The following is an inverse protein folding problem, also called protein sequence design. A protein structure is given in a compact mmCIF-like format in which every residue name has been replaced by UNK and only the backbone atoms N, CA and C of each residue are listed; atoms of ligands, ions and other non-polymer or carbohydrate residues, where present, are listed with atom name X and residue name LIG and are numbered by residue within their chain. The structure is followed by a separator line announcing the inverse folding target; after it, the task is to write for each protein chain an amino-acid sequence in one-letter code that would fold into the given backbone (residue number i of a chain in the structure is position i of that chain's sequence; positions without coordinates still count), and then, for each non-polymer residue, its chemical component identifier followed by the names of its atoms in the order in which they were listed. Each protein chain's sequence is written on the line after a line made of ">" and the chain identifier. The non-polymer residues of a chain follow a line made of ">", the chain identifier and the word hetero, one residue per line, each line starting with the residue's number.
data_IF_963159519890
#
_entry.id   IF_963159519890
#
_cell.length_a   1.000
_cell.length_b   1.000
_cell.length_c   1.000
_cell.angle_alpha   90.00
_cell.angle_beta   90.00
_cell.angle_gamma   90.00
#
_symmetry.space_group_name_H-M   'P 1'
#
loop_
_entity.id
_entity.type
_entity.pdbx_description
1 polymer ?
#
# COMPACT_ATOMS: atom_id res chain seq x y z
N UNK A 1 -39.65 -24.05 -23.11
CA UNK A 1 -38.28 -23.80 -21.37
C UNK A 1 -37.06 -22.90 -21.34
N UNK A 2 -37.31 -21.41 -21.31
CA UNK A 2 -36.63 -20.63 -21.14
C UNK A 2 -35.57 -20.67 -19.78
N UNK A 3 -34.78 -21.01 -20.01
CA UNK A 3 -33.41 -21.37 -19.58
C UNK A 3 -33.15 -19.57 -18.71
N UNK A 4 -33.82 -19.29 -17.37
CA UNK A 4 -33.22 -18.13 -16.94
C UNK A 4 -31.92 -17.98 -16.86
N UNK A 5 -31.16 -16.91 -17.03
CA UNK A 5 -29.39 -17.14 -16.59
C UNK A 5 -29.95 -15.69 -15.56
N UNK A 6 -29.60 -16.58 -14.22
CA UNK A 6 -29.81 -15.49 -12.84
C UNK A 6 -28.50 -15.01 -12.68
N UNK A 7 -28.01 -13.88 -13.48
CA UNK A 7 -27.13 -12.93 -13.15
C UNK A 7 -27.25 -12.35 -11.50
N UNK A 8 -26.23 -13.07 -10.86
CA UNK A 8 -26.35 -12.39 -9.55
C UNK A 8 -25.83 -11.36 -9.35
N UNK A 9 -26.39 -10.23 -9.62
CA UNK A 9 -25.72 -8.48 -9.40
C UNK A 9 -25.40 -8.33 -7.85
N UNK A 10 -24.25 -8.67 -7.48
CA UNK A 10 -23.50 -7.74 -6.57
C UNK A 10 -24.25 -6.31 -5.98
N UNK A 11 -24.76 -6.31 -5.05
CA UNK A 11 -25.39 -5.25 -4.67
C UNK A 11 -24.38 -4.85 -3.75
N UNK A 12 -23.68 -3.58 -4.11
CA UNK A 12 -22.44 -3.15 -3.41
C UNK A 12 -23.46 -1.82 -2.87
N UNK A 13 -23.72 -1.16 -2.48
CA UNK A 13 -24.45 -0.16 -1.59
C UNK A 13 -22.82 0.53 -1.16
N UNK A 14 -22.49 1.77 -2.25
CA UNK A 14 -22.07 2.79 -1.84
C UNK A 14 -22.47 3.96 -1.01
N UNK A 15 -22.41 3.67 -0.21
CA UNK A 15 -23.05 4.95 0.83
C UNK A 15 -21.73 6.52 0.88
N UNK A 16 -21.94 7.42 0.18
CA UNK A 16 -21.23 7.93 0.07
C UNK A 16 -21.70 9.66 1.34
N UNK A 17 -20.74 9.08 2.66
CA UNK A 17 -21.05 9.82 3.63
C UNK A 17 -20.05 11.15 3.94
N UNK A 18 -20.61 12.28 3.60
CA UNK A 18 -19.32 13.22 3.65
C UNK A 18 -19.55 13.91 5.38
N UNK A 19 -18.23 13.36 6.14
CA UNK A 19 -17.90 13.61 7.34
C UNK A 19 -17.18 15.27 7.08
N UNK A 20 -17.04 16.40 7.97
CA UNK A 20 -16.39 17.02 8.19
C UNK A 20 -15.50 16.90 9.07
N UNK A 21 -15.46 16.09 10.19
CA UNK A 21 -14.47 15.89 11.22
C UNK A 21 -14.64 13.86 11.01
N UNK A 22 -13.37 13.89 10.28
CA UNK A 22 -13.28 11.71 10.23
C UNK A 22 -12.26 11.96 11.41
N UNK A 23 -13.47 11.55 12.97
CA UNK A 23 -11.56 10.45 13.85
C UNK A 23 -11.72 9.86 13.14
N UNK A 24 -10.30 9.60 12.81
CA UNK A 24 -9.62 7.96 12.27
C UNK A 24 -8.73 7.56 13.39
N UNK A 25 -9.18 6.69 13.56
CA UNK A 25 -8.08 5.33 14.29
C UNK A 25 -6.58 5.41 12.78
N UNK A 26 -6.64 5.28 11.77
CA UNK A 26 -5.87 4.62 10.60
C UNK A 26 -5.88 5.92 9.57
N UNK A 27 -4.79 6.25 8.94
CA UNK A 27 -4.32 6.82 7.61
C UNK A 27 -3.53 5.99 6.63
N UNK A 28 -3.80 5.71 5.79
CA UNK A 28 -2.48 5.30 4.87
C UNK A 28 -2.46 6.22 3.65
N UNK A 29 -1.46 6.59 3.32
CA UNK A 29 -1.63 7.43 2.30
C UNK A 29 -1.43 6.23 1.15
N UNK A 30 -1.36 6.82 -0.68
CA UNK A 30 -1.00 5.80 -1.79
C UNK A 30 -0.69 6.63 -2.32
N UNK A 31 0.24 6.89 -2.49
CA UNK A 31 1.39 7.45 -3.07
C UNK A 31 2.02 6.68 -4.19
N UNK A 32 2.02 7.38 -5.73
CA UNK A 32 2.74 7.38 -6.88
C UNK A 32 3.20 7.97 -7.77
N UNK A 33 4.64 7.75 -7.73
CA UNK A 33 5.21 9.26 -8.98
C UNK A 33 6.14 8.27 -9.44
N UNK A 34 5.95 8.95 -10.52
CA UNK A 34 6.76 8.72 -12.06
C UNK A 34 7.85 9.97 -12.13
N UNK A 35 9.33 9.80 -11.72
CA UNK A 35 10.23 11.17 -12.35
C UNK A 35 11.15 10.53 -13.08
N UNK A 36 11.45 11.90 -13.97
CA UNK A 36 12.69 11.72 -15.13
C UNK A 36 13.70 12.76 -14.41
N UNK A 37 14.94 12.13 -13.82
CA UNK A 37 15.60 12.81 -13.39
C UNK A 37 17.08 12.92 -14.60
N UNK A 38 17.83 14.10 -14.57
CA UNK A 38 18.70 14.24 -15.35
C UNK A 38 19.90 14.34 -13.97
N UNK A 39 21.04 13.58 -14.18
CA UNK A 39 22.37 14.08 -13.42
C UNK A 39 23.59 14.02 -14.44
N UNK A 40 24.19 15.06 -14.97
CA UNK A 40 25.28 15.48 -16.20
C UNK A 40 24.51 14.96 -17.05
N UNK A 41 25.35 13.35 -17.65
CA UNK A 41 24.83 13.02 -18.52
C UNK A 41 23.93 11.85 -18.24
N UNK A 42 23.85 11.16 -17.00
CA UNK A 42 22.59 9.97 -17.02
C UNK A 42 21.34 10.62 -16.84
N UNK A 43 20.59 9.96 -17.38
CA UNK A 43 18.81 9.51 -17.49
C UNK A 43 18.50 8.65 -16.47
N UNK A 44 17.77 9.49 -14.86
CA UNK A 44 17.43 7.71 -14.44
C UNK A 44 15.52 8.48 -14.24
N UNK A 45 15.13 6.73 -14.21
CA UNK A 45 13.79 7.05 -14.31
C UNK A 45 13.12 6.72 -12.93
N UNK A 46 12.95 7.42 -12.14
CA UNK A 46 12.35 6.68 -10.44
C UNK A 46 10.63 6.56 -10.19
N UNK A 47 10.70 5.33 -10.10
CA UNK A 47 8.72 4.91 -9.49
C UNK A 47 8.80 4.51 -8.92
N UNK A 48 8.09 4.94 -8.14
CA UNK A 48 7.70 5.63 -6.42
C UNK A 48 6.28 4.84 -6.70
N UNK A 49 5.65 3.77 -5.58
CA UNK A 49 4.97 3.08 -5.06
C UNK A 49 4.59 2.88 -3.80
N UNK A 50 3.54 3.85 -3.10
CA UNK A 50 4.03 3.84 -1.51
C UNK A 50 2.92 3.84 -0.79
N UNK A 51 2.60 2.64 -0.34
CA UNK A 51 1.18 2.69 0.85
C UNK A 51 2.19 2.93 1.95
N UNK A 52 1.37 4.38 2.48
CA UNK A 52 2.57 4.86 3.70
C UNK A 52 1.42 5.12 4.68
N UNK A 53 1.99 4.60 5.43
CA UNK A 53 1.23 4.63 6.99
C UNK A 53 1.44 6.08 8.16
N UNK A 54 0.38 6.87 7.75
CA UNK A 54 0.48 8.47 8.76
C UNK A 54 0.39 8.01 9.83
N UNK A 55 -0.93 7.48 10.18
CA UNK A 55 -2.03 7.25 11.51
C UNK A 55 -2.11 5.91 11.67
N UNK A 56 -1.83 5.07 12.97
CA UNK A 56 -1.83 4.36 13.26
C UNK A 56 -2.59 4.09 14.78
N UNK A 57 -3.54 3.26 15.11
CA UNK A 57 -4.23 3.20 16.62
C UNK A 57 -3.98 4.98 17.01
N UNK A 58 -4.54 5.61 15.90
CA UNK A 58 -4.67 7.44 16.70
C UNK A 58 -3.72 7.51 16.70
N UNK A 59 -2.42 7.03 16.46
CA UNK A 59 -1.07 7.72 16.71
C UNK A 59 -0.64 7.86 15.69
N UNK A 60 0.67 8.86 15.57
CA UNK A 60 1.60 8.86 14.28
C UNK A 60 2.65 7.50 14.57
N UNK A 61 2.60 7.13 13.30
CA UNK A 61 3.60 5.89 13.12
C UNK A 61 4.99 5.97 12.50
N UNK A 62 5.69 6.87 13.07
CA UNK A 62 7.24 8.04 13.45
C UNK A 62 8.12 6.95 13.37
N UNK A 63 8.05 5.46 13.95
CA UNK A 63 8.64 5.08 13.90
C UNK A 63 8.90 3.82 13.24
N UNK A 64 7.85 3.73 12.83
CA UNK A 64 7.71 2.60 11.41
C UNK A 64 8.06 3.25 10.19
N UNK A 65 7.89 4.68 9.70
CA UNK A 65 8.29 5.78 9.45
C UNK A 65 9.42 5.35 8.56
N UNK A 66 10.14 5.91 9.73
CA UNK A 66 11.93 5.87 9.97
C UNK A 66 12.19 5.03 9.36
N UNK A 67 11.58 3.69 9.61
CA UNK A 67 12.46 2.25 8.98
C UNK A 67 11.78 2.55 7.62
N UNK A 68 10.40 2.34 7.04
CA UNK A 68 10.25 2.42 5.96
C UNK A 68 11.19 3.34 5.07
N UNK A 69 11.58 4.50 5.32
CA UNK A 69 12.62 5.11 4.88
C UNK A 69 14.43 4.74 4.82
N UNK A 70 13.97 3.91 5.96
CA UNK A 70 15.50 3.53 5.41
C UNK A 70 15.63 2.46 4.61
N UNK A 71 14.72 1.81 4.27
CA UNK A 71 14.35 0.49 3.10
C UNK A 71 14.42 1.31 2.23
N UNK A 72 13.33 2.00 1.93
CA UNK A 72 13.03 2.70 0.60
C UNK A 72 13.91 3.83 0.05
N UNK A 73 14.61 4.66 1.09
CA UNK A 73 15.07 5.74 0.69
C UNK A 73 16.53 5.48 0.91
N UNK A 74 16.80 4.46 1.49
CA UNK A 74 18.72 3.81 2.12
C UNK A 74 18.97 4.96 3.20
N UNK A 75 17.65 5.85 3.70
CA UNK A 75 18.37 6.78 5.12
C UNK A 75 16.45 7.53 5.54
N UNK A 76 16.91 7.86 7.00
CA UNK A 76 15.72 8.90 7.54
C UNK A 76 16.58 10.18 7.62
N UNK A 77 15.99 10.90 7.24
CA UNK A 77 16.39 12.55 7.48
C UNK A 77 15.81 13.12 8.42
N UNK A 78 15.67 12.62 9.37
CA UNK A 78 14.48 13.49 10.26
C UNK A 78 12.74 13.48 10.13
N UNK A 79 12.28 13.42 8.58
CA UNK A 79 10.76 13.09 8.12
C UNK A 79 10.99 12.41 6.82
N UNK A 80 10.19 12.37 6.51
CA UNK A 80 9.48 11.50 5.54
C UNK A 80 9.52 12.34 4.42
N UNK A 81 9.22 13.61 4.32
CA UNK A 81 9.29 14.34 2.62
C UNK A 81 10.65 14.57 2.47
N UNK A 82 11.51 14.87 3.65
CA UNK A 82 12.80 15.55 3.99
C UNK A 82 13.83 14.13 3.30
N UNK A 83 13.09 12.98 3.58
CA UNK A 83 13.98 11.54 3.11
C UNK A 83 13.77 11.34 1.73
N UNK A 84 12.65 11.46 1.65
CA UNK A 84 12.22 11.40 0.28
C UNK A 84 13.33 12.52 -0.72
N UNK A 85 12.95 13.25 -0.22
CA UNK A 85 13.41 14.39 -1.18
C UNK A 85 15.22 14.70 -1.49
N UNK A 86 15.83 13.88 -0.64
CA UNK A 86 17.34 13.48 -0.11
C UNK A 86 17.47 12.56 -1.13
N UNK A 87 16.68 11.85 -1.27
CA UNK A 87 16.59 10.07 -2.03
C UNK A 87 16.54 10.82 -3.59
N UNK A 88 15.54 11.76 -4.26
CA UNK A 88 15.03 12.16 -5.21
C UNK A 88 16.51 12.72 -5.65
N UNK A 89 16.87 13.25 -4.69
CA UNK A 89 17.91 13.89 -5.30
C UNK A 89 19.67 13.33 -5.66
N UNK A 90 19.77 12.49 -5.19
CA UNK A 90 20.82 11.12 -5.30
C UNK A 90 20.63 11.20 -7.51
N UNK A 91 19.63 10.95 -7.45
CA UNK A 91 19.64 11.19 -8.96
C UNK A 91 19.22 12.02 -10.13
N UNK A 92 19.58 13.11 -8.95
CA UNK A 92 19.95 14.82 -10.21
C UNK A 92 18.58 15.32 -10.11
N UNK A 93 18.02 16.32 -11.07
CA UNK A 93 17.26 17.42 -11.18
C UNK A 93 15.70 16.95 -12.29
N UNK A 94 14.24 16.85 -11.67
CA UNK A 94 13.71 16.82 -13.16
C UNK A 94 13.83 17.27 -14.31
N UNK A 95 13.42 16.64 -15.26
CA UNK A 95 13.32 17.14 -16.54
C UNK A 95 11.67 17.86 -16.62
N UNK A 96 12.39 19.17 -17.00
CA UNK A 96 10.97 19.82 -16.92
C UNK A 96 10.72 20.52 -18.41
N UNK A 97 11.27 20.00 -19.57
CA UNK A 97 11.21 20.26 -21.04
C UNK A 97 11.33 19.55 -22.06
N UNK A 98 11.67 19.89 -22.92
CA UNK A 98 11.97 19.15 -24.15
C UNK A 98 13.15 19.22 -23.97
N UNK A 99 14.27 17.78 -24.38
CA UNK A 99 15.44 17.34 -24.65
C UNK A 99 15.87 18.15 -25.39
N UNK A 100 17.26 19.02 -25.65
CA UNK A 100 17.65 19.56 -26.81
C UNK A 100 18.45 18.38 -27.93
N UNK A 101 18.35 17.13 -27.58
CA UNK A 101 18.49 15.69 -28.16
C UNK A 101 17.95 14.49 -27.50
N UNK A 102 18.02 13.45 -28.34
CA UNK A 102 18.03 12.14 -27.52
C UNK A 102 18.79 11.76 -26.86
N UNK A 103 18.38 11.52 -25.42
CA UNK A 103 19.21 10.70 -24.52
C UNK A 103 20.30 9.38 -25.33
N UNK A 104 20.93 9.62 -24.36
CA UNK A 104 21.90 7.88 -25.14
C UNK A 104 21.36 6.44 -24.06
N UNK A 105 19.90 5.56 -24.59
CA UNK A 105 19.79 4.22 -24.04
C UNK A 105 20.72 3.81 -22.71
N UNK A 106 22.13 3.94 -23.51
CA UNK A 106 23.22 2.96 -22.11
C UNK A 106 23.13 3.91 -21.22
N UNK A 107 22.74 4.98 -20.68
CA UNK A 107 23.09 5.77 -19.68
C UNK A 107 21.74 6.04 -18.82
N UNK A 108 20.93 5.15 -18.87
CA UNK A 108 19.43 5.62 -18.41
C UNK A 108 19.89 4.57 -17.00
N UNK A 109 19.19 4.79 -15.94
CA UNK A 109 18.92 4.39 -14.49
C UNK A 109 17.13 4.03 -14.45
N UNK A 110 17.09 2.80 -14.24
CA UNK A 110 15.16 2.63 -13.74
C UNK A 110 15.95 2.19 -12.11
N UNK A 111 14.86 3.16 -11.41
CA UNK A 111 14.90 3.24 -10.26
C UNK A 111 13.32 2.91 -9.38
N UNK A 112 13.18 1.73 -8.45
CA UNK A 112 11.60 1.41 -8.35
C UNK A 112 11.83 1.58 -6.64
N UNK A 113 11.02 1.98 -6.25
CA UNK A 113 10.68 2.42 -4.94
C UNK A 113 8.99 2.02 -3.97
N UNK A 114 9.04 0.44 -3.67
CA UNK A 114 7.69 0.15 -3.39
C UNK A 114 7.67 -0.15 -2.13
N UNK A 115 6.93 0.50 -1.72
CA UNK A 115 6.28 -0.05 -0.25
C UNK A 115 4.89 -0.39 -0.03
N UNK A 116 4.68 -1.72 -0.07
CA UNK A 116 3.02 -2.46 0.14
C UNK A 116 3.15 -3.30 1.33
N UNK A 117 1.69 -2.45 1.88
CA UNK A 117 1.11 -3.18 2.92
C UNK A 117 0.67 -5.08 2.53
N UNK A 118 0.96 -5.51 3.25
CA UNK A 118 1.10 -7.09 3.20
C UNK A 118 -0.22 -7.92 3.78
N UNK A 119 -0.27 -7.12 5.26
CA UNK A 119 -0.99 -7.60 6.39
C UNK A 119 -1.59 -6.43 7.35
N UNK A 120 -2.65 -6.89 7.81
CA UNK A 120 -3.39 -5.97 8.74
C UNK A 120 -3.93 -6.61 10.03
N UNK A 121 -3.96 -6.49 11.22
CA UNK A 121 -4.90 -6.94 12.02
C UNK A 121 -5.14 -5.77 12.99
N UNK A 122 -6.37 -5.08 12.86
CA UNK A 122 -6.61 -3.81 13.93
C UNK A 122 -6.43 -4.21 15.36
N UNK A 123 -5.47 -2.95 15.47
CA UNK A 123 -4.79 -2.58 16.71
C UNK A 123 -4.14 -3.48 17.61
N UNK A 124 -3.22 -4.04 16.55
CA UNK A 124 -2.48 -5.34 17.10
C UNK A 124 -1.28 -5.16 15.90
N UNK A 125 -1.16 -5.22 14.72
CA UNK A 125 -0.12 -5.44 13.83
C UNK A 125 -0.34 -4.52 12.38
N UNK A 126 0.53 -4.16 11.55
CA UNK A 126 0.38 -3.79 10.10
C UNK A 126 1.99 -4.11 9.74
N UNK A 127 1.70 -4.73 8.59
CA UNK A 127 3.32 -5.69 8.25
C UNK A 127 3.03 -5.10 6.27
N UNK A 128 4.54 -5.16 6.09
CA UNK A 128 4.79 -4.34 4.77
C UNK A 128 6.07 -5.53 3.81
N UNK A 129 5.77 -4.94 2.67
CA UNK A 129 6.75 -5.49 1.85
C UNK A 129 7.52 -4.49 1.55
N UNK A 130 8.94 -3.95 1.38
CA UNK A 130 9.65 -2.73 1.15
C UNK A 130 10.73 -2.94 0.21
N UNK A 131 10.65 -2.52 -1.08
CA UNK A 131 11.44 -3.13 -2.46
C UNK A 131 12.38 -1.42 -2.65
N UNK A 132 13.38 -1.75 -2.48
CA UNK A 132 14.04 -0.86 -3.62
C UNK A 132 15.15 -1.15 -4.49
N UNK A 133 14.98 -1.16 -6.11
CA UNK A 133 15.78 -1.53 -7.37
C UNK A 133 16.06 -0.67 -7.85
N UNK A 134 17.14 -0.95 -8.33
CA UNK A 134 18.53 0.04 -9.00
C UNK A 134 18.89 -0.63 -9.98
N UNK A 135 18.83 -0.83 -11.64
CA UNK A 135 19.21 -1.06 -12.57
C UNK A 135 19.41 -0.11 -13.51
N UNK A 136 20.53 0.15 -13.77
CA UNK A 136 21.86 1.05 -14.01
C UNK A 136 21.74 0.42 -15.59
N UNK A 137 21.85 0.72 -16.78
CA UNK A 137 21.87 0.39 -18.23
C UNK A 137 23.49 0.44 -18.19
N UNK A 138 24.31 0.29 -19.75
CA UNK A 138 25.48 -0.39 -19.70
C UNK A 138 26.45 0.62 -19.46
N UNK A 139 26.16 2.26 -19.66
CA UNK A 139 27.31 3.61 -19.04
C UNK A 139 26.39 4.57 -18.36
N UNK A 140 25.73 3.86 -17.48
CA UNK A 140 25.35 5.18 -16.52
C UNK A 140 26.31 4.78 -15.23
N UNK A 141 26.43 5.93 -14.85
CA UNK A 141 26.89 5.95 -13.62
C UNK A 141 26.58 5.59 -12.19
N UNK A 142 24.92 4.89 -12.47
CA UNK A 142 24.41 4.09 -11.08
C UNK A 142 24.84 2.96 -10.68
N UNK A 143 24.68 2.11 -9.83
CA UNK A 143 25.15 0.92 -9.27
C UNK A 143 23.91 0.05 -8.75
N UNK A 144 24.19 -1.14 -9.36
CA UNK A 144 23.11 -1.81 -9.41
C UNK A 144 22.76 -2.52 -7.82
N UNK A 145 21.56 -2.33 -7.05
CA UNK A 145 21.58 -3.09 -5.98
C UNK A 145 20.26 -3.01 -5.70
N UNK A 146 19.64 -3.97 -5.39
CA UNK A 146 18.18 -4.93 -4.82
C UNK A 146 18.17 -5.13 -3.45
N UNK A 147 16.88 -4.45 -2.65
CA UNK A 147 16.77 -4.84 -1.34
C UNK A 147 15.26 -4.81 -1.77
N UNK A 148 15.15 -6.24 -0.48
CA UNK A 148 13.81 -6.42 -0.18
C UNK A 148 13.74 -6.77 1.31
N UNK A 149 12.50 -5.94 2.00
CA UNK A 149 12.65 -6.25 3.37
C UNK A 149 11.06 -6.36 3.97
N UNK A 150 10.91 -7.47 4.43
CA UNK A 150 9.81 -7.85 5.17
C UNK A 150 9.28 -7.19 7.12
N UNK A 151 9.11 -6.26 6.89
CA UNK A 151 8.24 -5.36 8.23
C UNK A 151 7.06 -5.81 9.04
N UNK A 152 6.91 -6.25 10.30
CA UNK A 152 6.20 -6.27 10.94
C UNK A 152 5.92 -5.08 12.10
N UNK A 153 5.33 -4.31 11.71
CA UNK A 153 5.34 -3.26 13.11
C UNK A 153 4.10 -3.81 14.26
N UNK A 154 4.79 -4.21 15.26
CA UNK A 154 3.79 -4.40 16.43
C UNK A 154 2.99 -3.25 17.21
N UNK A 155 1.90 -2.88 17.00
CA UNK A 155 1.30 -1.28 17.24
C UNK A 155 0.78 -1.69 18.98
N UNK A 156 0.98 -2.73 19.34
CA UNK A 156 1.06 -3.26 20.93
C UNK A 156 2.74 -2.63 21.51
N UNK A 157 3.44 -2.66 21.24
CA UNK A 157 4.69 -2.06 22.06
C UNK A 157 5.38 -1.12 20.90
N UNK A 158 4.60 -0.46 19.79
CA UNK A 158 5.08 0.20 19.05
C UNK A 158 6.60 0.14 18.17
N UNK A 159 7.11 -1.19 18.43
CA UNK A 159 7.97 -1.66 17.58
C UNK A 159 7.96 -2.19 16.38
N UNK A 160 9.27 -2.16 15.45
CA UNK A 160 9.42 -2.81 14.09
C UNK A 160 9.73 -4.28 14.46
N UNK A 161 9.81 -4.97 13.84
CA UNK A 161 10.21 -6.04 13.65
C UNK A 161 10.42 -6.72 12.03
N UNK A 162 11.51 -7.09 11.61
CA UNK A 162 12.31 -7.60 10.75
C UNK A 162 12.22 -9.33 10.73
N UNK A 163 12.56 -9.83 9.81
CA UNK A 163 12.14 -11.50 9.04
C UNK A 163 12.72 -12.03 10.73
N UNK A 164 14.09 -11.51 10.92
CA UNK A 164 15.12 -12.31 12.32
C UNK A 164 13.90 -12.21 13.63
N UNK A 165 13.11 -11.08 13.58
CA UNK A 165 12.27 -11.03 14.86
C UNK A 165 11.27 -11.88 14.90
N UNK A 166 10.59 -12.61 14.02
CA UNK A 166 9.65 -12.70 13.41
C UNK A 166 9.75 -14.36 13.58
N UNK A 167 11.01 -15.24 13.23
CA UNK A 167 10.85 -16.45 13.33
C UNK A 167 11.89 -16.78 12.96
N UNK A 168 11.98 -18.33 13.68
CA UNK A 168 13.76 -18.91 13.58
C UNK A 168 13.35 -19.42 12.18
N UNK A 169 14.02 -19.72 11.41
CA UNK A 169 13.72 -19.97 9.88
C UNK A 169 14.39 -21.56 9.80
N UNK A 170 15.86 -21.30 10.51
CA UNK A 170 16.95 -22.50 10.29
C UNK A 170 16.14 -23.48 11.34
N UNK A 171 15.43 -22.75 12.25
CA UNK A 171 14.60 -24.11 13.39
C UNK A 171 13.83 -24.39 12.25
N UNK A 172 12.94 -24.17 11.30
CA UNK A 172 12.05 -24.32 10.49
C UNK A 172 12.61 -25.70 8.75
N UNK A 173 13.67 -25.03 8.87
CA UNK A 173 14.20 -25.75 7.67
C UNK A 173 15.01 -27.01 8.06
N UNK A 174 15.57 -26.95 9.45
CA UNK A 174 16.67 -27.81 9.83
C UNK A 174 15.41 -29.30 10.30
N UNK A 175 14.49 -28.99 10.80
CA UNK A 175 13.27 -30.28 10.65
C UNK A 175 12.97 -30.31 9.60
N UNK A 176 13.07 -31.87 9.04
CA UNK A 176 12.93 -32.12 8.04
C UNK A 176 10.86 -32.56 7.71
N UNK A 177 10.57 -32.46 8.98
CA UNK A 177 8.83 -32.77 9.01
C UNK A 177 8.24 -31.46 8.71
N UNK A 178 8.68 -30.51 9.10
CA UNK A 178 8.13 -28.71 8.89
C UNK A 178 8.88 -28.17 8.06
N UNK A 179 9.93 -28.67 6.87
CA UNK A 179 10.30 -28.52 5.97
C UNK A 179 9.78 -29.02 5.17
N UNK A 180 9.10 -29.90 4.72
CA UNK A 180 8.21 -31.02 4.11
C UNK A 180 7.07 -29.98 3.78
N UNK A 181 6.28 -29.96 5.32
CA UNK A 181 5.09 -28.85 5.57
C UNK A 181 5.37 -27.53 5.01
N UNK A 182 6.23 -27.20 4.92
CA UNK A 182 6.71 -25.43 4.62
C UNK A 182 6.35 -25.54 3.26
N UNK A 183 7.08 -26.88 2.71
CA UNK A 183 7.55 -26.83 0.73
C UNK A 183 5.93 -26.62 0.34
N UNK A 184 5.34 -27.43 0.74
CA UNK A 184 3.89 -27.95 0.23
C UNK A 184 2.98 -26.89 0.47
N UNK A 185 3.04 -25.61 1.70
CA UNK A 185 2.39 -24.60 1.79
C UNK A 185 2.78 -23.41 0.83
N UNK A 186 4.25 -23.65 1.07
CA UNK A 186 4.45 -22.33 -0.60
C UNK A 186 4.13 -22.45 -1.63
N UNK A 187 3.75 -23.41 -2.10
CA UNK A 187 2.86 -23.33 -3.57
C UNK A 187 1.71 -22.98 -3.68
N UNK A 188 1.10 -23.79 -2.67
CA UNK A 188 -0.78 -23.50 -2.40
C UNK A 188 -0.75 -22.36 -1.67
N UNK A 189 -0.18 -21.51 -1.09
CA UNK A 189 -0.54 -20.50 -0.02
C UNK A 189 -0.57 -19.33 -1.30
N UNK A 190 -0.06 -19.31 -2.68
CA UNK A 190 0.36 -18.51 -3.59
C UNK A 190 -0.99 -17.54 -3.40
N UNK A 191 -0.75 -16.00 -3.92
CA UNK A 191 -1.45 -15.16 -3.83
C UNK A 191 -1.72 -14.38 -5.21
N UNK A 192 -1.36 -15.14 -6.12
CA UNK A 192 -1.70 -15.19 -7.64
C UNK A 192 -1.56 -16.10 -7.80
N UNK A 193 -2.12 -16.62 -9.16
CA UNK A 193 -2.08 -18.06 -10.06
C UNK A 193 -0.84 -18.44 -10.30
N UNK A 194 -0.07 -19.00 -10.16
CA UNK A 194 0.94 -19.91 -10.56
C UNK A 194 0.89 -20.88 -11.98
N UNK A 195 1.20 -20.63 -12.97
CA UNK A 195 1.29 -21.92 -13.88
C UNK A 195 2.18 -22.90 -13.81
N UNK A 196 1.44 -24.38 -13.30
CA UNK A 196 2.44 -25.27 -13.06
C UNK A 196 3.00 -25.72 -11.48
N UNK A 197 3.75 -26.88 -11.59
CA UNK A 197 4.63 -26.48 -10.11
C UNK A 197 5.86 -25.91 -9.83
N UNK A 198 6.23 -24.87 -8.89
CA UNK A 198 7.01 -24.43 -8.97
C UNK A 198 7.79 -24.77 -7.46
N UNK A 199 9.58 -25.22 -8.72
CA UNK A 199 10.64 -25.28 -7.39
C UNK A 199 11.04 -23.86 -6.84
N UNK A 200 10.97 -23.98 -5.49
CA UNK A 200 11.41 -22.44 -4.43
C UNK A 200 13.39 -22.75 -4.90
N UNK A 201 13.78 -21.44 -5.48
CA UNK A 201 15.04 -21.59 -5.44
C UNK A 201 15.74 -21.03 -3.94
N UNK A 202 14.68 -19.80 -3.41
CA UNK A 202 14.73 -19.44 -2.29
C UNK A 202 13.37 -18.57 -1.70
N UNK A 203 13.75 -18.18 -0.16
CA UNK A 203 12.31 -17.65 0.30
C UNK A 203 13.12 -16.50 1.02
N UNK A 204 12.24 -15.14 1.22
CA UNK A 204 12.49 -14.27 1.92
C UNK A 204 11.00 -14.01 2.85
N UNK A 205 10.91 -13.12 3.75
CA UNK A 205 10.04 -13.29 5.02
C UNK A 205 10.28 -13.69 6.29
N UNK A 206 9.16 -13.97 7.01
CA UNK A 206 8.22 -13.54 7.17
C UNK A 206 7.43 -12.04 7.34
N UNK A 207 6.63 -11.63 6.45
CA UNK A 207 5.41 -10.83 7.52
C UNK A 207 4.34 -11.45 7.87
N UNK A 208 3.54 -10.40 9.00
CA UNK A 208 2.18 -11.14 9.09
C UNK A 208 1.54 -10.56 7.91
N UNK A 209 0.61 -11.78 8.07
CA UNK A 209 -1.06 -11.17 6.74
C UNK A 209 -1.62 -10.97 7.22
N UNK A 210 -2.58 -11.94 8.34
CA UNK A 210 -3.37 -11.45 9.11
C UNK A 210 -3.52 -12.59 10.36
N UNK A 211 -5.28 -12.78 11.01
CA UNK A 211 -4.79 -13.28 12.12
C UNK A 211 -4.45 -14.45 12.02
N UNK A 212 -4.12 -15.64 11.12
CA UNK A 212 -4.04 -16.74 10.63
C UNK A 212 -2.85 -17.12 9.49
N UNK A 213 -2.06 -16.09 9.26
CA UNK A 213 -1.35 -16.68 8.58
C UNK A 213 0.23 -15.43 8.12
N UNK A 214 1.30 -16.38 7.82
CA UNK A 214 2.27 -15.04 7.56
C UNK A 214 2.52 -15.43 6.05
N UNK A 215 3.37 -14.04 5.67
CA UNK A 215 3.59 -14.28 4.11
C UNK A 215 4.77 -14.54 3.59
N UNK A 216 5.11 -15.03 2.92
CA UNK A 216 6.87 -15.38 2.45
C UNK A 216 6.80 -14.80 1.01
N UNK A 217 7.93 -14.43 0.38
CA UNK A 217 8.32 -14.24 -1.19
C UNK A 217 9.17 -15.11 -1.22
N UNK A 218 8.47 -16.29 -2.60
CA UNK A 218 9.33 -17.50 -2.73
C UNK A 218 9.50 -16.89 -4.31
N UNK A 219 10.78 -17.33 -4.30
CA UNK A 219 11.64 -16.89 -5.49
C UNK A 219 12.05 -18.55 -5.98
N UNK A 220 11.89 -18.29 -7.83
CA UNK A 220 12.26 -19.48 -8.68
C UNK A 220 13.15 -19.08 -9.78
N UNK A 221 12.93 -19.96 -10.96
CA UNK A 221 13.74 -19.74 -12.01
C UNK A 221 15.40 -18.65 -11.47
N UNK A 222 15.87 -19.62 -10.54
CA UNK A 222 17.12 -19.03 -10.29
C UNK A 222 17.24 -17.64 -9.89
N UNK A 223 16.11 -17.20 -8.83
CA UNK A 223 15.80 -16.18 -8.48
C UNK A 223 15.32 -15.25 -9.55
N UNK A 224 15.26 -15.44 -10.98
CA UNK A 224 14.01 -14.37 -11.95
C UNK A 224 12.91 -13.95 -11.71
N UNK A 225 12.45 -15.20 -10.94
CA UNK A 225 10.95 -14.49 -11.00
C UNK A 225 10.74 -14.69 -9.00
N UNK A 226 9.48 -14.72 -8.91
CA UNK A 226 9.12 -14.31 -7.29
C UNK A 226 7.39 -14.00 -7.40
N UNK A 227 6.90 -15.03 -5.91
CA UNK A 227 5.34 -14.61 -5.94
C UNK A 227 5.39 -14.91 -4.37
N UNK A 228 4.40 -13.75 -3.76
CA UNK A 228 4.31 -14.24 -2.36
C UNK A 228 2.85 -15.56 -2.17
N UNK A 229 3.26 -15.92 -1.14
CA UNK A 229 2.59 -16.92 -0.62
C UNK A 229 2.30 -16.96 1.36
N UNK A 230 0.80 -17.12 1.39
CA UNK A 230 0.43 -17.21 2.90
C UNK A 230 0.08 -18.04 3.38
N UNK A 231 1.31 -18.66 4.47
CA UNK A 231 1.62 -19.90 5.09
C UNK A 231 0.67 -19.36 6.18
N UNK A 232 0.21 -20.79 6.99
CA UNK A 232 -0.97 -20.75 8.06
C UNK A 232 -0.07 -20.75 9.26
N UNK A 233 -0.25 -20.20 10.59
CA UNK A 233 0.38 -20.09 11.69
C UNK A 233 0.64 -21.39 12.24
N UNK A 234 -0.78 -22.09 11.66
CA UNK A 234 -0.04 -23.70 12.56
C UNK A 234 1.02 -24.46 11.84
N UNK A 235 1.53 -24.40 10.74
CA UNK A 235 2.78 -24.63 10.28
C UNK A 235 3.77 -24.17 11.26
N UNK A 236 3.90 -22.91 10.85
CA UNK A 236 5.40 -21.58 11.43
C UNK A 236 5.19 -21.49 12.77
N UNK A 237 4.31 -22.55 13.63
CA UNK A 237 4.56 -22.23 15.34
C UNK A 237 5.01 -22.61 16.33
N UNK A 238 6.34 -23.59 15.77
CA UNK A 238 7.23 -24.14 15.96
C UNK A 238 8.81 -23.40 15.89
N UNK A 239 8.59 -22.67 15.19
CA UNK A 239 9.34 -21.52 14.20
C UNK A 239 9.18 -19.86 14.96
N UNK A 240 8.04 -19.58 15.09
CA UNK A 240 7.54 -18.53 15.51
C UNK A 240 8.22 -17.84 17.20
N UNK A 241 9.08 -16.74 17.05
CA UNK A 241 9.65 -16.38 18.15
C UNK A 241 8.75 -16.11 19.38
N UNK A 242 8.96 -16.22 20.82
CA UNK A 242 8.32 -15.65 21.92
C UNK A 242 7.26 -14.27 21.80
N UNK A 243 8.25 -13.14 21.72
CA UNK A 243 7.84 -12.04 21.35
C UNK A 243 6.17 -11.81 19.79
N UNK A 244 6.58 -12.51 19.19
CA UNK A 244 5.28 -12.32 17.97
C UNK A 244 4.04 -13.02 18.56
N UNK A 245 4.44 -14.61 19.33
CA UNK A 245 3.57 -15.00 20.18
C UNK A 245 2.73 -14.42 20.97
N UNK A 246 3.56 -13.69 21.95
CA UNK A 246 2.68 -12.84 23.12
C UNK A 246 1.99 -11.53 22.43
N UNK A 247 2.42 -11.12 21.23
CA UNK A 247 1.52 -10.62 20.54
C UNK A 247 0.43 -10.53 20.13
N UNK A 248 0.48 -11.80 19.91
CA UNK A 248 -0.74 -12.63 19.17
C UNK A 248 -1.65 -12.74 20.48
N UNK A 249 -1.61 -12.49 21.54
CA UNK A 249 -2.31 -13.17 22.57
C UNK A 249 -2.57 -11.98 23.38
N UNK A 250 -2.22 -11.04 23.07
CA UNK A 250 -2.52 -9.74 23.34
C UNK A 250 -3.96 -9.46 23.39
N UNK A 251 -4.85 -9.08 24.39
CA UNK A 251 -5.96 -8.78 24.23
C UNK A 251 -6.07 -6.88 23.87
N UNK A 252 -6.71 -6.78 22.94
CA UNK A 252 -6.52 -5.57 22.36
C UNK A 252 -7.63 -4.75 22.52
N UNK A 253 -7.59 -3.27 22.38
CA UNK A 253 -9.05 -2.19 22.90
C UNK A 253 -8.75 -1.42 21.78
N UNK A 254 -9.86 -1.01 20.87
CA UNK A 254 -10.13 -0.22 20.37
C UNK A 254 -9.41 1.15 20.50
N UNK A 255 -8.66 1.94 19.74
CA UNK A 255 -7.92 2.99 19.88
C UNK A 255 -8.85 4.03 20.19
N UNK A 256 -8.58 5.38 20.78
CA UNK A 256 -9.24 6.46 20.60
C UNK A 256 -8.93 7.01 19.28
N UNK A 257 -9.83 7.48 18.27
CA UNK A 257 -10.07 8.22 17.33
C UNK A 257 -9.88 9.70 17.06
N UNK A 258 -8.47 10.23 16.41
CA UNK A 258 -7.56 11.41 16.33
C UNK A 258 -8.17 11.85 15.95
N UNK A 259 -9.41 13.22 16.03
CA UNK A 259 -10.06 14.38 14.99
C UNK A 259 -9.06 14.93 14.03
N UNK A 260 -9.71 15.87 12.87
CA UNK A 260 -8.58 16.68 12.41
C UNK A 260 -7.60 16.42 12.08
N UNK A 261 -7.62 15.05 10.92
CA UNK A 261 -6.46 14.74 10.59
C UNK A 261 -5.79 15.69 9.79
N UNK A 262 -5.20 16.86 9.57
CA UNK A 262 -4.65 17.53 8.74
C UNK A 262 -3.74 16.70 7.59
N UNK A 263 -4.17 17.32 6.60
CA UNK A 263 -3.17 16.87 5.40
C UNK A 263 -2.14 17.68 5.73
N UNK A 264 -0.83 17.09 6.04
CA UNK A 264 0.24 17.54 6.05
C UNK A 264 0.70 18.56 5.46
N UNK A 265 0.40 20.14 5.65
CA UNK A 265 0.01 20.99 4.97
C UNK A 265 1.43 21.94 5.19
N UNK A 266 2.37 21.71 4.16
CA UNK A 266 3.66 22.18 4.63
C UNK A 266 4.04 22.81 3.53
N UNK A 267 4.27 24.25 2.98
CA UNK A 267 4.72 25.03 2.06
C UNK A 267 4.20 24.99 0.62
N UNK A 268 2.82 25.31 0.52
CA UNK A 268 2.97 25.91 -0.66
C UNK A 268 1.52 27.04 -0.24
N UNK A 269 1.89 28.39 0.02
CA UNK A 269 0.68 28.98 0.56
C UNK A 269 -0.29 29.64 -0.30
N UNK A 270 -1.16 28.96 -1.12
CA UNK A 270 -1.97 29.61 -2.10
C UNK A 270 -3.16 28.57 -2.23
N UNK A 271 -2.63 27.48 -1.60
CA UNK A 271 -3.44 26.06 -1.78
C UNK A 271 -4.50 25.36 -0.66
N UNK A 272 -5.24 25.95 -0.09
CA UNK A 272 -5.86 25.35 1.31
C UNK A 272 -6.92 24.25 0.65
N UNK A 273 -7.02 23.37 1.33
CA UNK A 273 -7.76 21.90 1.30
C UNK A 273 -8.87 22.59 1.77
N UNK A 274 -9.94 23.65 1.16
CA UNK A 274 -11.39 23.80 2.27
C UNK A 274 -12.21 22.46 2.49
N UNK A 275 -12.52 22.11 3.71
CA UNK A 275 -13.19 21.12 4.20
C UNK A 275 -15.06 21.61 4.21
N UNK A 276 -14.83 23.22 3.99
CA UNK A 276 -16.04 23.50 3.93
C UNK A 276 -16.79 24.50 2.75
N UNK A 277 -17.45 24.09 1.76
CA UNK A 277 -17.96 24.58 0.56
C UNK A 277 -19.55 24.88 0.41
N UNK A 278 -19.82 25.68 -0.21
CA UNK A 278 -21.45 26.16 -0.87
C UNK A 278 -21.75 25.08 -1.35
N UNK A 279 -21.19 24.17 -2.67
CA UNK A 279 -21.01 23.71 -3.50
C UNK A 279 -20.08 22.12 -3.77
N UNK A 280 -20.85 21.00 -3.12
CA UNK A 280 -19.41 19.83 -2.79
C UNK A 280 -19.06 19.38 -3.84
N UNK A 281 -18.26 18.60 -4.11
CA UNK A 281 -17.88 17.87 -5.21
C UNK A 281 -18.64 16.77 -5.92
N UNK A 282 -19.26 16.52 -6.69
CA UNK A 282 -19.88 15.96 -7.45
C UNK A 282 -19.21 14.86 -8.63
N UNK A 283 -19.41 13.17 -8.30
CA UNK A 283 -18.55 12.44 -9.64
C UNK A 283 -20.02 12.85 -10.47
N UNK A 284 -19.96 12.97 -11.64
CA UNK A 284 -20.36 13.22 -12.95
C UNK A 284 -21.94 13.62 -12.91
N UNK A 285 -23.08 13.26 -12.28
CA UNK A 285 -24.43 13.59 -11.81
C UNK A 285 -24.80 12.97 -10.76
N UNK A 286 -24.29 12.43 -10.01
CA UNK A 286 -24.31 11.88 -8.33
C UNK A 286 -24.04 10.86 -7.74
N UNK A 287 -24.17 10.75 -6.94
CA UNK A 287 -24.24 9.05 -6.01
C UNK A 287 -24.74 7.86 -6.52
N UNK A 288 -25.90 8.12 -7.67
CA UNK A 288 -26.31 7.16 -8.89
C UNK A 288 -24.83 6.47 -9.97
N UNK A 289 -24.78 7.99 -10.55
CA UNK A 289 -23.49 7.45 -11.26
C UNK A 289 -21.94 6.83 -10.32
N UNK A 290 -22.00 7.25 -8.94
CA UNK A 290 -20.64 7.02 -7.98
C UNK A 290 -20.99 5.16 -8.10
N UNK A 291 -21.76 5.19 -7.82
CA UNK A 291 -22.46 3.46 -7.67
C UNK A 291 -22.29 2.87 -8.35
N UNK A 292 -23.07 3.27 -9.54
CA UNK A 292 -22.82 2.17 -11.32
C UNK A 292 -21.62 2.21 -11.37
N UNK A 293 -20.36 3.15 -11.17
CA UNK A 293 -19.13 2.92 -11.46
C UNK A 293 -18.36 1.97 -10.59
N UNK A 294 -18.80 2.09 -9.70
CA UNK A 294 -18.13 1.07 -7.91
C UNK A 294 -18.70 -0.05 -8.80
N UNK A 295 -20.04 -0.77 -9.04
CA UNK A 295 -20.26 -1.46 -9.36
C UNK A 295 -19.65 -2.76 -10.34
N UNK A 296 -19.17 -1.54 -11.19
CA UNK A 296 -18.85 -2.23 -12.56
C UNK A 296 -17.05 -2.02 -12.19
N UNK A 297 -16.31 -1.18 -12.07
CA UNK A 297 -14.84 -1.33 -11.83
C UNK A 297 -13.99 -1.57 -10.62
N UNK A 298 -14.80 -1.56 -9.61
CA UNK A 298 -14.63 -2.78 -8.07
C UNK A 298 -14.70 -3.80 -8.24
N UNK A 299 -13.73 -4.70 -7.81
CA UNK A 299 -14.08 -6.16 -7.52
C UNK A 299 -13.06 -6.84 -6.62
N UNK A 300 -13.94 -7.07 -5.42
CA UNK A 300 -12.69 -7.62 -3.98
C UNK A 300 -11.94 -8.57 -4.75
N UNK A 301 -10.75 -8.53 -4.01
CA UNK A 301 -9.85 -9.82 -4.67
C UNK A 301 -10.12 -10.88 -3.78
N UNK A 302 -9.34 -12.30 -4.18
CA UNK A 302 -9.67 -13.12 -3.71
C UNK A 302 -9.05 -13.57 -2.36
N UNK A 303 -8.09 -12.66 -2.82
CA UNK A 303 -7.14 -12.50 -1.52
C UNK A 303 -7.21 -11.87 0.08
N UNK A 304 -8.40 -10.98 -0.35
CA UNK A 304 -9.38 -10.79 0.58
C UNK A 304 -10.11 -11.85 1.85
N UNK A 305 -10.28 -12.61 1.56
CA UNK A 305 -11.15 -13.95 2.55
C UNK A 305 -9.84 -14.49 3.22
N UNK A 306 -8.57 -14.66 2.65
CA UNK A 306 -7.66 -15.09 3.62
C UNK A 306 -6.71 -13.63 4.85
N UNK A 307 -6.80 -12.90 3.81
CA UNK A 307 -6.44 -11.67 5.12
C UNK A 307 -7.46 -10.98 5.92
N UNK A 308 -8.46 -11.39 6.55
CA UNK A 308 -9.73 -11.14 7.13
C UNK A 308 -10.78 -9.73 6.50
N UNK A 309 -11.16 -10.03 5.77
CA UNK A 309 -11.23 -8.81 5.04
C UNK A 309 -13.03 -7.89 6.09
N UNK A 310 -12.52 -6.91 6.18
CA UNK A 310 -13.73 -6.29 7.17
C UNK A 310 -15.02 -5.61 6.17
N UNK A 311 -16.09 -5.21 6.83
CA UNK A 311 -16.96 -4.99 5.92
C UNK A 311 -17.25 -4.00 5.55
N UNK A 312 -16.06 -3.03 5.52
CA UNK A 312 -16.32 -1.45 5.63
C UNK A 312 -14.81 -0.95 5.15
N UNK A 313 -14.30 -0.42 4.18
CA UNK A 313 -13.36 0.74 3.60
C UNK A 313 -13.98 2.09 3.69
N UNK A 314 -13.40 2.88 4.08
CA UNK A 314 -13.40 4.23 3.93
C UNK A 314 -12.02 4.94 3.15
N UNK A 315 -12.01 5.77 2.04
CA UNK A 315 -11.07 6.08 1.34
C UNK A 315 -11.17 7.66 2.15
N UNK A 316 -10.25 8.33 1.75
CA UNK A 316 -10.41 10.28 1.94
C UNK A 316 -9.25 10.62 0.86
N UNK A 317 -9.66 12.05 -0.16
CA UNK A 317 -9.21 12.20 -0.83
C UNK A 317 -9.35 13.96 -1.26
N UNK A 318 -8.65 14.24 -2.31
CA UNK A 318 -8.92 15.77 -2.59
C UNK A 318 -9.15 15.72 -4.32
N UNK A 319 -10.65 16.28 -4.50
CA UNK A 319 -11.02 16.60 -5.41
C UNK A 319 -10.24 18.07 -5.30
N UNK A 320 -9.45 17.82 -7.09
CA UNK A 320 -8.95 18.97 -7.47
C UNK A 320 -9.41 20.32 -8.23
N UNK A 321 -9.09 21.26 -7.98
CA UNK A 321 -10.23 22.48 -9.28
C UNK A 321 -10.32 21.72 -10.18
N UNK A 322 -9.83 21.15 -10.92
CA UNK A 322 -9.47 20.64 -12.36
C UNK A 322 -10.65 19.47 -12.37
N UNK A 323 -11.29 18.77 -11.43
CA UNK A 323 -11.50 17.58 -11.16
C UNK A 323 -11.25 16.89 -11.15
N UNK A 324 -9.60 16.70 -10.93
CA UNK A 324 -8.67 15.36 -10.81
C UNK A 324 -8.52 15.20 -9.46
N UNK A 325 -8.17 13.59 -8.79
CA UNK A 325 -8.37 13.49 -8.07
C UNK A 325 -6.62 13.26 -6.91
N UNK A 326 -6.36 13.61 -6.16
CA UNK A 326 -5.05 13.82 -5.19
C UNK A 326 -5.49 13.16 -4.42
N UNK A 327 -3.77 13.13 -3.44
CA UNK A 327 -3.91 12.88 -1.47
C UNK A 327 -4.98 11.49 -1.17
N UNK A 328 -5.09 10.58 -1.78
CA UNK A 328 -5.32 9.59 -2.08
C UNK A 328 -5.30 8.75 -0.50
N UNK A 329 -6.16 8.60 0.43
CA UNK A 329 -5.68 7.80 1.50
C UNK A 329 -6.80 6.68 2.24
N UNK A 330 -6.43 6.01 3.03
CA UNK A 330 -7.65 4.89 3.48
C UNK A 330 -7.92 5.59 5.37
N UNK A 331 -8.71 5.52 5.41
CA UNK A 331 -8.89 6.50 6.82
C UNK A 331 -9.68 4.80 7.55
N UNK A 332 -10.62 3.97 7.43
CA UNK A 332 -10.93 2.82 7.75
C UNK A 332 -10.69 2.20 6.76
N UNK A 333 -9.38 1.11 7.25
CA UNK A 333 -9.04 -0.34 6.61
C UNK A 333 -9.87 -1.36 6.19
N UNK A 334 -10.23 -1.74 5.44
CA UNK A 334 -10.71 -3.20 5.39
C UNK A 334 -9.33 -4.38 5.27
N UNK A 335 -9.05 -4.70 4.62
CA UNK A 335 -7.79 -5.15 4.35
C UNK A 335 -6.80 -5.10 3.24
N UNK A 336 -5.48 -5.19 3.26
CA UNK A 336 -4.52 -4.81 2.21
C UNK A 336 -4.99 -4.47 0.52
N UNK A 337 -5.40 -5.63 0.56
CA UNK A 337 -5.56 -6.51 -0.72
C UNK A 337 -6.98 -5.25 -1.56
N UNK A 338 -8.41 -5.23 -0.45
CA UNK A 338 -9.17 -4.75 -1.02
C UNK A 338 -9.15 -3.42 -0.88
N UNK A 339 -8.34 -2.72 0.15
CA UNK A 339 -8.02 -1.29 0.14
C UNK A 339 -7.07 -0.80 -1.16
N UNK A 340 -6.27 -1.78 -1.58
CA UNK A 340 -5.57 -0.88 -2.71
C UNK A 340 -6.37 -0.98 -3.47
N UNK A 341 -7.31 -2.17 -4.25
CA UNK A 341 -7.82 -2.26 -5.14
C UNK A 341 -9.28 -1.14 -4.95
N UNK A 342 -9.52 -0.32 -4.28
CA UNK A 342 -10.50 0.31 -3.98
C UNK A 342 -9.80 2.01 -4.22
N UNK A 343 -8.32 2.29 -4.01
CA UNK A 343 -7.92 2.93 -4.37
C UNK A 343 -7.01 3.26 -5.78
N UNK A 344 -7.23 2.16 -6.41
CA UNK A 344 -6.95 1.64 -7.83
C UNK A 344 -7.81 2.53 -8.48
N UNK A 345 -9.50 1.95 -8.23
CA UNK A 345 -10.55 2.07 -8.92
C UNK A 345 -10.71 3.82 -8.82
N UNK A 346 -10.57 4.38 -7.28
CA UNK A 346 -10.33 5.76 -7.72
C UNK A 346 -9.46 6.40 -8.42
N UNK A 347 -8.14 5.97 -8.68
CA UNK A 347 -7.34 6.78 -9.82
C UNK A 347 -7.51 6.79 -10.69
N UNK A 348 -8.46 6.07 -11.29
CA UNK A 348 -9.04 6.09 -12.73
C UNK A 348 -10.49 6.28 -12.82
N UNK A 349 -11.17 7.15 -11.58
CA UNK A 349 -12.11 7.76 -11.90
C UNK A 349 -12.16 9.08 -12.08
N UNK A 350 -12.57 9.30 -13.51
CA UNK A 350 -12.79 10.71 -14.26
C UNK A 350 -14.14 11.40 -14.09
N UNK A 351 -14.22 12.67 -14.18
CA UNK A 351 -15.60 13.39 -14.54
C UNK A 351 -16.03 13.71 -12.98
N UNK A 352 -15.18 14.30 -12.40
CA UNK A 352 -15.37 14.86 -11.15
C UNK A 352 -15.97 16.50 -11.09
N UNK A 353 -16.76 16.79 -10.73
CA UNK A 353 -17.44 18.10 -10.91
C UNK A 353 -16.30 18.41 -9.10
N UNK A 354 -15.94 19.51 -9.76
CA UNK A 354 -15.11 20.22 -8.41
C UNK A 354 -16.20 20.73 -7.36
N UNK A 355 -15.87 21.38 -6.15
CA UNK A 355 -16.45 22.03 -4.69
C UNK A 355 -16.76 23.85 -5.63
N UNK A 356 -17.14 24.40 -5.09
CA UNK A 356 -17.14 25.61 -4.94
C UNK A 356 -17.45 26.72 -3.91
N UNK A 357 -16.79 27.32 -3.47
CA UNK A 357 -16.63 28.43 -2.18
C UNK A 357 -16.80 29.92 -2.97
N UNK A 358 -17.76 30.75 -2.94
CA UNK A 358 -17.82 32.11 -3.02
C UNK A 358 -17.97 32.19 -4.22
N UNK A 359 -18.43 30.95 -5.30
CA UNK A 359 -18.85 31.07 -6.60
C UNK A 359 -17.74 30.69 -7.55
N UNK A 360 -16.12 30.16 -6.55
CA UNK A 360 -14.89 30.11 -7.16
C UNK A 360 -14.66 28.79 -6.41
N UNK A 361 -13.93 27.49 -7.88
CA UNK A 361 -13.70 26.46 -7.48
C UNK A 361 -12.90 26.30 -6.45
N UNK A 362 -12.92 25.23 -5.62
CA UNK A 362 -11.63 25.40 -4.75
C UNK A 362 -11.39 23.50 -4.61
N UNK A 363 -10.11 23.07 -4.06
CA UNK A 363 -9.81 22.20 -3.66
C UNK A 363 -10.79 21.43 -2.73
N UNK A 364 -11.17 20.46 -2.50
CA UNK A 364 -12.26 20.18 -1.49
C UNK A 364 -11.59 18.84 -0.93
N UNK A 365 -11.78 18.57 0.17
CA UNK A 365 -12.02 17.23 0.77
C UNK A 365 -13.14 16.55 0.20
N UNK A 366 -12.82 14.94 0.08
CA UNK A 366 -13.98 14.33 0.10
C UNK A 366 -13.80 12.63 0.77
N UNK A 367 -14.93 12.07 1.43
CA UNK A 367 -15.03 10.96 2.29
C UNK A 367 -15.72 9.96 1.27
N UNK A 368 -14.98 9.17 0.62
CA UNK A 368 -16.41 7.49 0.53
C UNK A 368 -16.50 6.57 1.19
N UNK A 369 -17.16 6.11 1.34
CA UNK A 369 -17.47 5.28 2.45
C UNK A 369 -17.88 3.70 1.62
N UNK A 370 -17.94 2.70 1.09
CA UNK A 370 -18.30 1.58 0.82
C UNK A 370 -18.30 0.39 1.52
N UNK A 371 -20.08 -0.40 2.07
CA UNK A 371 -20.17 -0.88 2.73
C UNK A 371 -19.56 -2.46 1.70
N UNK A 372 -18.86 -3.60 2.23
CA UNK A 372 -18.13 -4.73 1.62
C UNK A 372 -19.31 -5.76 1.94
N UNK A 373 -20.10 -6.41 1.12
CA UNK A 373 -20.49 -7.56 1.42
C UNK A 373 -20.13 -8.62 0.76
N UNK A 374 -19.55 -9.68 1.05
CA UNK A 374 -18.88 -10.94 0.75
C UNK A 374 -20.47 -11.69 0.33
N UNK A 375 -20.37 -12.61 -0.69
CA UNK A 375 -21.27 -13.33 -1.12
C UNK A 375 -21.59 -14.55 -0.08
#
# INVERSE_FOLDING_TARGET
>A
MKRIAIVWGLLLVAVAAFSQNSSARYQITYDREHLVLRQGHDMNVVDMELEWPRLLNGERADSLQAELCRVAFGRYVGGVEDSRQAFVQQFGKPVEGVLDSLPDDKKFCYVRCKVQQLGFAPERFMSFRVEYDCQPEALSSQKSESRIRFITYDMTTREVMEEGDMMDLDALVNDPYNYSALLQYLSRGARTSIQGEVEASSVLGPALSGEHSAVFEVFYNNGADSFLSDIPYEVLRGAMKRRVKKMMKVDVRPAVAVGNLDFDAEKDDSLTICKQVDVRPIYKNGNAELADYLAHHFAIPELAKVEGMRSRVVARFVVERDGSLSHLSIVSPSSPSVDRAFVESLRQMYGWKPGQKDGKTVRTEYVLSMKLVTP
#
